data_IF_773596243743
#
_entry.id   IF_773596243743
#
_cell.length_a   1.000
_cell.length_b   1.000
_cell.length_c   1.000
_cell.angle_alpha   90.00
_cell.angle_beta   90.00
_cell.angle_gamma   90.00
#
_symmetry.space_group_name_H-M   'P 1'
#
loop_
_entity.id
_entity.type
_entity.pdbx_description
1 polymer ?
#
# COMPACT_ATOMS: atom_id res chain seq x y z
N UNK A 1 5.18 -3.82 30.60
CA UNK A 1 3.84 -3.08 29.85
C UNK A 1 4.45 -3.75 28.47
N UNK A 2 4.36 -4.65 27.66
CA UNK A 2 4.79 -4.83 26.57
C UNK A 2 4.17 -4.05 25.41
N UNK A 3 4.89 -2.79 25.03
CA UNK A 3 4.81 -1.79 23.93
C UNK A 3 3.92 -3.17 22.55
N UNK A 4 2.70 -3.15 22.54
CA UNK A 4 2.10 -3.77 21.03
C UNK A 4 3.13 -3.55 20.03
N UNK A 5 3.68 -4.18 19.29
CA UNK A 5 4.59 -3.65 17.76
C UNK A 5 3.64 -2.83 17.26
N UNK A 6 3.99 -1.74 16.85
CA UNK A 6 3.56 -0.58 16.03
C UNK A 6 3.66 -1.36 14.63
N UNK A 7 2.48 -1.64 14.11
CA UNK A 7 2.18 -2.35 12.96
C UNK A 7 2.86 -2.40 11.70
N UNK A 8 4.42 -2.19 12.12
CA UNK A 8 5.35 -1.53 10.93
C UNK A 8 6.04 -2.88 10.75
N UNK A 9 5.72 -3.57 9.78
CA UNK A 9 6.74 -4.69 8.72
C UNK A 9 6.89 -3.91 7.89
N UNK A 10 8.23 -3.98 7.85
CA UNK A 10 8.72 -3.36 6.80
C UNK A 10 8.86 -4.00 5.07
N UNK A 11 8.14 -4.87 5.06
CA UNK A 11 7.94 -5.32 3.76
C UNK A 11 6.67 -5.42 3.44
N UNK A 12 6.05 -4.94 4.24
CA UNK A 12 4.14 -4.94 4.51
C UNK A 12 3.57 -3.74 4.47
N UNK A 13 2.47 -2.80 4.20
CA UNK A 13 1.71 -2.01 4.29
C UNK A 13 1.19 -1.83 5.41
N UNK A 14 1.33 -1.14 6.47
CA UNK A 14 0.32 -1.06 7.88
C UNK A 14 -0.88 -1.57 7.54
N UNK A 15 -1.41 -2.24 7.93
CA UNK A 15 -2.78 -3.15 8.24
C UNK A 15 -4.05 -2.70 9.29
N UNK A 16 -4.63 -2.07 9.06
CA UNK A 16 -5.71 -1.61 9.77
C UNK A 16 -6.85 -2.65 10.53
N UNK A 17 -7.02 -2.24 11.86
CA UNK A 17 -7.69 -3.55 12.82
C UNK A 17 -9.14 -4.03 12.18
N UNK A 18 -9.80 -3.55 10.63
CA UNK A 18 -10.28 -4.30 10.00
C UNK A 18 -9.58 -4.42 8.90
N UNK A 19 -8.51 -4.64 8.15
CA UNK A 19 -7.68 -6.06 7.65
C UNK A 19 -7.69 -4.52 6.23
N UNK A 20 -7.95 -3.46 6.25
CA UNK A 20 -7.86 -2.64 5.42
C UNK A 20 -6.14 -1.97 5.36
N UNK A 21 -5.76 -1.37 4.37
CA UNK A 21 -4.20 -0.91 4.11
C UNK A 21 -4.28 1.01 3.82
N UNK A 22 -4.97 1.12 3.73
CA UNK A 22 -5.64 2.79 4.01
C UNK A 22 -6.41 2.78 4.68
N UNK A 23 -6.99 4.05 5.39
CA UNK A 23 -8.24 4.42 5.42
C UNK A 23 -9.35 4.68 4.42
N UNK A 24 -9.69 3.38 4.24
CA UNK A 24 -10.70 3.99 2.99
C UNK A 24 -12.05 5.00 3.35
N UNK A 25 -12.00 5.68 2.94
CA UNK A 25 -12.79 7.47 3.21
C UNK A 25 -13.99 7.34 2.39
N UNK A 26 -14.47 5.57 1.44
CA UNK A 26 -15.75 6.31 0.55
C UNK A 26 -16.70 6.03 1.75
N UNK A 27 -17.78 7.12 1.48
CA UNK A 27 -18.81 6.97 2.42
C UNK A 27 -19.69 5.47 2.42
N UNK A 28 -20.56 5.26 3.71
CA UNK A 28 -20.83 3.97 3.53
C UNK A 28 -22.38 3.71 2.53
N UNK A 29 -22.88 5.02 2.13
CA UNK A 29 -23.60 4.93 1.38
C UNK A 29 -23.54 4.37 -0.57
N UNK A 30 -22.01 4.79 -0.84
CA UNK A 30 -21.67 4.44 -1.71
C UNK A 30 -21.50 2.94 -2.06
N UNK A 31 -20.76 2.47 -0.42
CA UNK A 31 -20.49 1.08 -0.28
C UNK A 31 -21.50 0.30 -0.76
N UNK A 32 -22.60 0.55 0.35
CA UNK A 32 -24.34 -0.02 0.15
C UNK A 32 -24.64 0.26 -0.94
N UNK A 33 -24.59 1.20 -2.04
CA UNK A 33 -24.94 1.19 -3.18
C UNK A 33 -24.25 0.00 -3.85
N UNK A 34 -23.42 -0.08 -4.07
CA UNK A 34 -22.32 -0.95 -4.87
C UNK A 34 -23.07 -2.59 -4.41
N UNK A 35 -22.86 -3.00 -2.78
CA UNK A 35 -23.01 -3.89 -2.10
C UNK A 35 -24.38 -4.34 -2.57
N UNK A 36 -25.83 -3.34 -3.10
CA UNK A 36 -27.33 -3.72 -2.87
C UNK A 36 -27.37 -4.39 -4.26
N UNK A 37 -26.82 -3.98 -5.26
CA UNK A 37 -26.97 -4.02 -6.50
C UNK A 37 -28.41 -4.15 -7.16
N UNK A 38 -28.96 -3.26 -6.59
CA UNK A 38 -30.81 -2.63 -7.05
C UNK A 38 -31.75 -4.27 -6.10
N UNK A 39 -30.91 -4.39 -4.87
CA UNK A 39 -32.11 -4.87 -4.22
C UNK A 39 -32.65 -3.68 -3.05
N UNK A 40 -33.85 -4.43 -2.80
CA UNK A 40 -34.87 -3.42 -2.00
C UNK A 40 -34.45 -3.59 -0.49
N UNK A 41 -34.96 -2.39 0.42
CA UNK A 41 -34.16 -2.43 1.88
C UNK A 41 -34.04 -4.04 2.28
N UNK A 42 -34.99 -4.34 2.40
CA UNK A 42 -35.24 -5.93 2.97
C UNK A 42 -34.65 -6.80 2.62
N UNK A 43 -34.49 -6.84 1.44
CA UNK A 43 -33.87 -7.70 0.61
C UNK A 43 -32.04 -7.71 0.79
N UNK A 44 -31.71 -6.39 0.74
CA UNK A 44 -30.12 -6.33 0.94
C UNK A 44 -29.77 -6.75 2.47
N UNK A 45 -30.50 -6.24 3.51
CA UNK A 45 -30.69 -6.31 5.01
C UNK A 45 -30.50 -8.09 4.79
N UNK A 46 -31.53 -9.08 5.00
CA UNK A 46 -32.04 -10.35 4.85
C UNK A 46 -30.38 -11.21 4.24
N UNK A 47 -29.76 -10.48 2.80
CA UNK A 47 -28.39 -10.96 2.00
C UNK A 47 -27.86 -10.63 2.84
N UNK A 48 -27.35 -9.21 3.56
CA UNK A 48 -26.40 -9.18 4.56
C UNK A 48 -26.14 -9.92 5.63
N UNK A 49 -27.77 -10.42 6.58
CA UNK A 49 -27.55 -11.17 7.69
C UNK A 49 -26.91 -12.98 6.87
N UNK A 50 -27.43 -13.17 6.43
CA UNK A 50 -27.14 -14.64 5.44
C UNK A 50 -25.62 -14.90 4.85
N UNK A 51 -25.29 -13.61 4.11
CA UNK A 51 -24.47 -13.84 3.41
C UNK A 51 -23.01 -12.98 3.78
N UNK A 52 -23.23 -12.38 5.09
CA UNK A 52 -21.84 -11.66 5.79
C UNK A 52 -20.64 -12.05 6.18
N UNK A 53 -20.33 -13.42 6.26
CA UNK A 53 -19.81 -14.06 6.50
C UNK A 53 -18.68 -14.28 5.11
N UNK A 54 -19.15 -15.01 4.03
CA UNK A 54 -19.20 -14.68 2.72
C UNK A 54 -18.58 -13.55 2.27
N UNK A 55 -19.95 -12.25 2.36
CA UNK A 55 -19.25 -11.26 1.98
C UNK A 55 -17.27 -10.22 2.06
N UNK A 56 -17.19 -10.89 3.96
CA UNK A 56 -16.00 -10.56 4.13
C UNK A 56 -15.18 -11.18 3.78
N UNK A 57 -15.07 -12.28 3.72
CA UNK A 57 -13.99 -13.14 3.36
C UNK A 57 -14.17 -12.67 1.89
N UNK A 58 -14.90 -12.56 0.66
CA UNK A 58 -14.66 -12.02 -0.29
C UNK A 58 -13.92 -10.50 -0.55
N UNK A 59 -14.43 -10.17 0.32
CA UNK A 59 -13.54 -8.92 0.30
C UNK A 59 -12.28 -8.65 0.99
N UNK A 60 -12.15 -9.56 1.80
CA UNK A 60 -10.46 -9.91 2.34
C UNK A 60 -9.52 -10.66 1.28
N UNK A 61 -10.19 -11.51 0.45
CA UNK A 61 -9.66 -12.39 -0.87
C UNK A 61 -9.71 -11.15 -2.06
N UNK A 62 -10.22 -10.03 -2.13
CA UNK A 62 -9.90 -9.06 -3.13
C UNK A 62 -9.27 -8.25 -2.96
N UNK A 63 -9.13 -7.47 -1.66
CA UNK A 63 -8.07 -7.09 -0.72
C UNK A 63 -6.66 -7.40 -0.99
N UNK A 64 -6.40 -8.76 -0.79
CA UNK A 64 -5.11 -9.41 -0.71
C UNK A 64 -4.68 -9.25 -1.95
N UNK A 65 -5.45 -10.00 -3.33
CA UNK A 65 -5.11 -9.88 -4.72
C UNK A 65 -4.78 -8.43 -5.15
N UNK A 66 -5.33 -7.77 -4.73
CA UNK A 66 -5.03 -6.06 -5.26
C UNK A 66 -3.49 -5.88 -4.30
N UNK A 67 -3.17 -6.29 -3.37
CA UNK A 67 -2.07 -5.50 -2.47
C UNK A 67 -1.15 -6.38 -2.16
N UNK A 68 -1.44 -7.61 -2.26
CA UNK A 68 -0.15 -8.57 -2.22
C UNK A 68 1.12 -8.27 -3.11
N UNK A 69 2.07 -8.42 -2.72
CA UNK A 69 3.56 -8.22 -3.09
C UNK A 69 3.47 -9.41 -3.45
N UNK A 70 3.73 -9.30 -4.92
CA UNK A 70 3.99 -10.19 -5.85
C UNK A 70 5.67 -10.22 -6.49
N UNK A 71 6.13 -9.07 -5.95
CA UNK A 71 7.48 -9.40 -6.36
C UNK A 71 8.05 -8.57 -5.99
N UNK A 72 9.16 -8.51 -4.96
CA UNK A 72 10.14 -7.82 -4.17
C UNK A 72 10.98 -6.76 -5.22
N UNK A 73 10.80 -6.52 -6.32
CA UNK A 73 11.47 -5.61 -7.02
C UNK A 73 11.01 -4.31 -7.38
N UNK A 74 9.48 -4.00 -6.54
CA UNK A 74 9.22 -2.58 -6.70
C UNK A 74 9.41 -1.68 -5.94
N UNK A 75 11.03 -0.77 -6.05
CA UNK A 75 10.97 0.36 -5.79
C UNK A 75 9.82 1.47 -5.58
N UNK A 76 9.46 1.15 -4.37
CA UNK A 76 8.09 3.06 -4.02
C UNK A 76 8.66 4.16 -4.13
N UNK A 77 10.02 3.96 -3.95
CA UNK A 77 10.40 4.86 -4.75
C UNK A 77 10.89 5.52 -5.61
N UNK A 78 10.26 6.54 -6.02
CA UNK A 78 11.15 7.23 -7.34
C UNK A 78 12.04 7.18 -7.74
N UNK A 79 12.73 6.81 -9.13
CA UNK A 79 14.13 6.55 -9.27
C UNK A 79 14.69 7.92 -8.68
N UNK A 80 16.21 7.93 -8.33
CA UNK A 80 16.91 9.40 -8.21
C UNK A 80 17.02 10.19 -9.88
N UNK A 81 16.68 11.24 -9.70
CA UNK A 81 17.12 12.35 -10.79
C UNK A 81 18.53 12.51 -10.81
N UNK A 82 19.22 12.60 -10.26
CA UNK A 82 20.89 12.46 -9.82
C UNK A 82 21.50 11.69 -8.81
N UNK A 83 22.44 11.02 -9.32
CA UNK A 83 23.38 10.42 -8.66
C UNK A 83 24.74 11.21 -8.23
N UNK A 84 24.95 10.98 -6.97
CA UNK A 84 26.46 11.71 -6.70
C UNK A 84 27.47 10.48 -6.34
N UNK A 85 28.19 10.30 -7.31
CA UNK A 85 29.21 9.10 -7.32
C UNK A 85 31.17 10.09 -6.36
N UNK A 86 31.09 9.68 -5.57
CA UNK A 86 32.52 10.08 -4.47
C UNK A 86 33.34 9.10 -4.79
N UNK A 87 34.50 9.34 -5.56
CA UNK A 87 35.84 8.81 -5.54
C UNK A 87 37.04 9.22 -5.04
N UNK A 88 37.93 8.75 -4.15
CA UNK A 88 39.25 9.60 -3.73
C UNK A 88 39.11 11.25 -3.43
N UNK A 89 37.71 11.19 -2.50
CA UNK A 89 38.25 12.52 -2.00
C UNK A 89 37.05 13.46 -3.22
N UNK A 90 36.50 13.28 -4.22
CA UNK A 90 36.30 14.30 -5.34
C UNK A 90 34.77 13.62 -5.37
N UNK A 91 33.62 14.21 -5.60
CA UNK A 91 32.33 13.85 -5.94
C UNK A 91 31.78 14.79 -7.16
N UNK A 92 31.08 13.22 -8.05
CA UNK A 92 30.65 14.29 -8.98
C UNK A 92 29.38 13.84 -9.36
N UNK A 93 28.34 14.81 -9.27
CA UNK A 93 26.38 14.67 -9.81
C UNK A 93 26.32 14.19 -10.84
N UNK A 94 25.90 12.96 -11.27
CA UNK A 94 25.38 12.66 -12.91
C UNK A 94 23.83 12.94 -12.19
N UNK A 95 23.04 13.11 -13.61
CA UNK A 95 21.72 12.63 -14.03
C UNK A 95 21.80 11.24 -14.44
N UNK A 96 20.89 10.73 -13.67
CA UNK A 96 20.60 9.38 -13.92
C UNK A 96 18.96 9.30 -14.70
N UNK A 97 18.28 9.79 -14.00
CA UNK A 97 17.24 9.80 -14.67
C UNK A 97 15.91 11.15 -14.90
N UNK A 98 16.12 11.90 -16.07
CA UNK A 98 15.73 13.51 -15.84
C UNK A 98 14.00 13.29 -15.51
N UNK A 99 13.07 12.18 -15.60
CA UNK A 99 12.33 12.13 -14.55
C UNK A 99 12.04 11.88 -13.35
N UNK A 100 13.08 11.62 -12.66
CA UNK A 100 13.29 11.24 -11.35
C UNK A 100 13.67 12.32 -10.22
N UNK A 101 13.29 12.08 -9.26
CA UNK A 101 13.40 13.21 -7.75
C UNK A 101 14.60 12.95 -6.92
N UNK A 102 15.13 14.16 -7.26
CA UNK A 102 16.25 14.20 -5.94
C UNK A 102 17.38 13.68 -5.65
N UNK A 103 18.26 13.53 -4.76
CA UNK A 103 19.27 13.29 -5.37
C UNK A 103 20.12 11.64 -4.16
N UNK A 104 20.51 10.87 -5.24
CA UNK A 104 20.98 9.62 -4.16
C UNK A 104 22.69 9.45 -4.29
N UNK A 105 23.03 8.22 -3.57
CA UNK A 105 24.30 8.47 -3.81
C UNK A 105 24.88 6.46 -3.62
N UNK A 106 25.36 6.73 -5.12
CA UNK A 106 25.89 5.27 -5.76
C UNK A 106 27.12 4.54 -4.93
N UNK A 107 28.07 5.33 -4.47
CA UNK A 107 29.06 5.60 -3.14
C UNK A 107 29.52 6.39 -2.53
N UNK A 108 29.72 6.01 -1.14
CA UNK A 108 29.73 6.92 0.16
C UNK A 108 31.29 6.79 -0.19
N UNK A 109 32.05 7.16 -0.17
CA UNK A 109 33.77 7.38 0.59
C UNK A 109 33.89 6.50 1.47
N UNK A 110 34.06 5.77 2.01
CA UNK A 110 34.16 4.79 2.97
C UNK A 110 35.70 4.65 3.06
N UNK A 111 36.73 5.41 4.49
CA UNK A 111 37.82 5.43 5.11
C UNK A 111 38.26 4.10 4.60
#
# INVERSE_FOLDING_TARGET
>A
MSKTSDNVNLDFPSRMADGRIFTDYRPNCVMNSVLSQGKDSFEYRYYLTNSGNSLEKQKLDELEQNVKCTSCTYDTVLPANTIMNCNQGKCNIGVNDPKGLGLDRANTFQQ
#
